data_IF_530172807541
#
_entry.id   IF_530172807541
#
_cell.length_a   1.000
_cell.length_b   1.000
_cell.length_c   1.000
_cell.angle_alpha   90.00
_cell.angle_beta   90.00
_cell.angle_gamma   90.00
#
_symmetry.space_group_name_H-M   'P 1'
#
loop_
_entity.id
_entity.type
_entity.pdbx_description
1 polymer ?
#
# COMPACT_ATOMS: atom_id res chain seq x y z
N UNK A 1 16.83 17.22 -10.03
CA UNK A 1 16.67 17.36 -11.89
C UNK A 1 16.65 18.63 -12.18
N UNK A 2 16.99 19.03 -13.03
CA UNK A 2 17.21 20.67 -13.69
C UNK A 2 15.98 20.26 -14.83
N UNK A 3 14.91 20.34 -14.55
CA UNK A 3 13.98 20.11 -15.98
C UNK A 3 14.28 21.88 -16.84
N UNK A 4 13.77 21.52 -18.26
CA UNK A 4 13.53 22.29 -18.95
C UNK A 4 12.09 23.15 -18.81
N UNK A 5 11.81 23.70 -18.28
CA UNK A 5 10.75 24.20 -18.05
C UNK A 5 9.93 24.70 -19.23
N UNK A 6 10.48 25.18 -20.40
CA UNK A 6 9.83 26.07 -21.06
C UNK A 6 9.73 24.75 -21.64
N UNK A 7 10.41 24.03 -22.44
CA UNK A 7 10.08 22.53 -22.82
C UNK A 7 9.18 21.73 -22.62
N UNK A 8 8.91 21.56 -21.47
CA UNK A 8 7.64 21.06 -20.70
C UNK A 8 6.48 21.60 -20.98
N UNK A 9 6.74 23.14 -21.07
CA UNK A 9 5.23 23.74 -21.26
C UNK A 9 4.80 23.92 -23.08
N UNK A 10 5.80 24.14 -23.56
CA UNK A 10 5.57 23.64 -25.08
C UNK A 10 4.97 22.68 -25.44
N UNK A 11 5.22 21.72 -24.87
CA UNK A 11 5.13 20.38 -25.63
C UNK A 11 3.46 20.31 -24.83
N UNK A 12 3.53 20.65 -23.81
CA UNK A 12 2.03 20.62 -23.04
C UNK A 12 1.19 21.03 -23.41
N UNK A 13 1.42 22.31 -24.02
CA UNK A 13 0.45 23.14 -25.23
C UNK A 13 0.55 23.16 -26.69
N UNK A 14 1.22 22.60 -26.64
CA UNK A 14 0.59 21.67 -28.13
C UNK A 14 0.30 20.42 -27.82
N UNK A 15 0.25 19.67 -26.63
CA UNK A 15 -0.68 18.74 -26.76
C UNK A 15 -2.25 19.07 -26.57
N UNK A 16 -2.45 20.38 -26.21
CA UNK A 16 -3.48 20.82 -25.56
C UNK A 16 -4.46 20.25 -24.99
N UNK A 17 -3.88 19.97 -23.67
CA UNK A 17 -5.27 18.86 -22.56
C UNK A 17 -6.33 19.69 -22.46
N UNK A 18 -7.34 19.09 -21.87
CA UNK A 18 -8.27 19.51 -21.52
C UNK A 18 -8.61 19.36 -19.77
N UNK A 19 -7.69 18.51 -19.28
CA UNK A 19 -7.87 17.94 -18.22
C UNK A 19 -6.21 17.43 -17.42
N UNK A 20 -5.36 17.75 -16.72
CA UNK A 20 -4.29 16.83 -16.37
C UNK A 20 -4.67 15.86 -15.31
N UNK A 21 -4.40 14.54 -15.26
CA UNK A 21 -4.94 13.70 -14.51
C UNK A 21 -3.17 13.35 -13.77
N UNK A 22 -2.96 13.22 -12.49
CA UNK A 22 -1.38 13.44 -11.62
C UNK A 22 -1.28 12.61 -10.43
N UNK A 23 -1.58 11.53 -10.69
CA UNK A 23 -1.13 10.94 -8.93
C UNK A 23 -0.58 11.86 -7.63
N UNK A 24 -1.07 11.64 -6.61
CA UNK A 24 -0.50 12.84 -5.87
C UNK A 24 0.40 11.53 -4.60
N UNK A 25 1.65 11.42 -5.54
CA UNK A 25 3.31 11.16 -4.33
C UNK A 25 3.82 11.58 -3.57
N UNK A 26 3.87 11.65 -2.72
CA UNK A 26 5.14 11.96 -1.56
C UNK A 26 6.34 12.77 -2.54
N UNK A 27 6.53 12.30 -3.86
CA UNK A 27 7.60 13.02 -4.71
C UNK A 27 7.23 14.54 -5.08
N UNK A 28 8.42 15.59 -4.78
CA UNK A 28 8.40 17.16 -4.92
C UNK A 28 8.24 17.26 -5.98
N UNK A 29 8.99 16.37 -7.04
CA UNK A 29 9.24 16.45 -8.07
C UNK A 29 8.01 16.53 -8.62
N UNK A 30 7.56 15.96 -8.64
CA UNK A 30 5.96 15.39 -9.33
C UNK A 30 4.96 16.68 -9.38
N UNK A 31 4.96 16.77 -7.84
CA UNK A 31 4.50 17.91 -7.35
C UNK A 31 4.26 19.36 -8.25
N UNK A 32 5.74 19.73 -8.38
CA UNK A 32 6.12 20.75 -8.90
C UNK A 32 5.64 20.77 -10.21
N UNK A 33 6.11 19.39 -10.70
CA UNK A 33 5.66 19.61 -12.46
C UNK A 33 4.04 19.58 -12.60
N UNK A 34 3.25 19.19 -11.91
CA UNK A 34 1.81 19.15 -11.66
C UNK A 34 1.70 20.34 -11.41
N UNK A 35 2.12 21.69 -10.39
CA UNK A 35 1.87 23.15 -10.46
C UNK A 35 2.23 23.88 -11.81
N UNK A 36 3.20 23.28 -12.22
CA UNK A 36 4.13 24.01 -13.18
C UNK A 36 2.91 24.02 -14.66
N UNK A 37 2.61 22.91 -15.23
CA UNK A 37 1.96 22.57 -16.13
C UNK A 37 0.35 23.23 -15.66
N UNK A 38 -0.33 23.20 -15.00
CA UNK A 38 -1.76 23.63 -14.46
C UNK A 38 -1.20 25.24 -14.42
N UNK A 39 -0.54 25.68 -13.92
CA UNK A 39 -0.40 27.14 -13.67
C UNK A 39 -0.17 27.90 -15.30
N UNK A 40 0.73 27.42 -16.20
CA UNK A 40 0.73 27.60 -17.61
C UNK A 40 -0.54 27.15 -18.34
N UNK A 41 -1.22 26.56 -18.22
CA UNK A 41 -2.43 25.87 -19.41
C UNK A 41 -3.74 26.09 -18.62
N UNK A 42 -3.75 26.60 -17.25
CA UNK A 42 -4.71 26.78 -16.07
C UNK A 42 -5.98 26.10 -16.46
N UNK A 43 -5.99 24.27 -16.97
CA UNK A 43 -7.01 23.34 -16.90
C UNK A 43 -6.66 22.75 -15.42
N UNK A 44 -8.28 21.84 -15.36
CA UNK A 44 -8.40 21.51 -14.18
C UNK A 44 -7.48 19.93 -13.79
N UNK A 45 -6.98 19.84 -12.60
CA UNK A 45 -6.14 18.80 -12.09
C UNK A 45 -6.93 17.85 -11.22
N UNK A 46 -6.74 16.64 -12.04
CA UNK A 46 -7.39 15.76 -11.22
C UNK A 46 -6.44 14.53 -10.52
N UNK A 47 -6.65 14.27 -9.65
CA UNK A 47 -5.48 13.38 -8.47
C UNK A 47 -5.83 12.17 -8.03
N UNK A 48 -4.94 11.15 -7.60
CA UNK A 48 -5.41 10.03 -7.12
C UNK A 48 -4.77 9.95 -5.94
N UNK A 49 -4.57 9.94 -4.53
CA UNK A 49 -3.65 9.76 -3.27
C UNK A 49 -4.01 8.09 -2.78
N UNK A 50 -3.02 6.85 -3.21
CA UNK A 50 -3.61 5.72 -2.52
C UNK A 50 -2.07 5.74 -1.18
N UNK A 51 -1.45 6.79 -0.86
CA UNK A 51 -0.84 6.43 0.57
C UNK A 51 -0.33 7.31 1.38
N UNK A 52 -0.54 6.84 2.84
CA UNK A 52 -0.06 8.16 3.88
C UNK A 52 1.19 8.31 4.34
N UNK A 53 1.48 9.28 3.07
CA UNK A 53 2.90 9.83 3.55
C UNK A 53 2.65 11.53 4.08
N UNK A 54 1.46 11.94 4.66
CA UNK A 54 1.37 13.38 4.86
C UNK A 54 0.40 13.32 6.34
N UNK A 55 -0.13 12.48 7.25
CA UNK A 55 -0.37 12.08 8.36
C UNK A 55 0.10 12.31 9.45
N UNK A 56 0.22 12.95 10.37
CA UNK A 56 0.75 13.05 11.55
C UNK A 56 0.85 11.64 12.36
N UNK A 57 0.03 10.69 12.22
CA UNK A 57 -0.10 9.61 12.52
C UNK A 57 0.96 8.24 12.86
N UNK A 58 2.07 8.58 12.06
CA UNK A 58 3.36 7.65 11.90
C UNK A 58 3.87 8.30 13.17
N UNK A 59 4.57 7.61 14.20
CA UNK A 59 5.34 7.80 15.31
C UNK A 59 6.77 7.79 14.78
N UNK A 60 8.03 8.34 15.08
CA UNK A 60 9.36 8.13 14.91
C UNK A 60 9.94 9.25 16.15
N UNK A 61 10.78 8.60 16.47
CA UNK A 61 12.05 9.00 17.75
C UNK A 61 13.24 9.99 16.81
N UNK A 62 12.56 10.67 16.09
CA UNK A 62 13.50 11.23 15.21
C UNK A 62 13.19 12.66 15.02
N UNK A 63 13.92 13.80 15.29
CA UNK A 63 13.49 15.26 15.29
C UNK A 63 13.83 15.52 13.78
N UNK A 64 14.68 14.53 12.75
CA UNK A 64 15.05 15.24 11.62
C UNK A 64 13.64 14.01 10.81
N UNK A 65 13.17 13.18 10.96
CA UNK A 65 11.68 12.56 10.12
C UNK A 65 10.60 13.75 10.53
N UNK A 66 10.59 14.57 11.97
CA UNK A 66 9.56 15.07 12.24
C UNK A 66 9.46 16.59 11.11
N UNK A 67 10.88 16.86 10.89
CA UNK A 67 10.98 18.23 10.53
C UNK A 67 11.08 18.41 8.79
N UNK A 68 11.17 16.78 8.28
CA UNK A 68 10.72 16.52 6.82
C UNK A 68 9.28 16.11 6.57
N UNK A 69 8.92 15.38 7.50
CA UNK A 69 7.14 15.30 7.58
C UNK A 69 6.69 17.04 7.67
N UNK A 70 7.36 17.88 8.04
CA UNK A 70 6.39 18.68 8.07
C UNK A 70 6.81 19.82 6.88
N UNK A 71 7.89 19.40 6.42
CA UNK A 71 7.85 20.17 4.86
C UNK A 71 7.27 19.33 3.79
N UNK A 72 6.76 18.21 4.34
CA UNK A 72 5.86 17.29 3.47
C UNK A 72 4.30 17.59 2.95
N UNK A 73 4.15 17.80 4.89
CA UNK A 73 3.23 18.67 4.61
C UNK A 73 2.49 19.80 4.19
N UNK A 74 3.19 20.71 4.29
CA UNK A 74 3.41 22.23 3.66
C UNK A 74 3.54 22.15 2.28
N UNK A 75 3.83 21.34 1.65
CA UNK A 75 4.12 21.16 0.06
C UNK A 75 2.86 20.28 0.11
N UNK A 76 2.30 19.15 0.48
CA UNK A 76 0.96 18.67 0.16
C UNK A 76 0.01 19.60 0.14
N UNK A 77 -0.26 20.58 1.22
CA UNK A 77 -1.54 21.74 1.18
C UNK A 77 -1.08 22.51 0.44
N UNK A 78 0.59 23.07 -0.45
CA UNK A 78 0.07 24.00 -1.10
C UNK A 78 -0.33 22.99 -2.76
N UNK A 79 0.00 22.18 -2.70
CA UNK A 79 -0.46 21.48 -4.51
C UNK A 79 -1.80 21.09 -4.52
N UNK A 80 -2.80 20.93 -2.79
CA UNK A 80 -3.84 20.64 -3.38
C UNK A 80 -4.75 21.35 -3.52
N UNK A 81 -4.26 22.37 -4.04
CA UNK A 81 -4.55 24.18 -3.89
C UNK A 81 -4.79 24.19 -5.76
N UNK A 82 -4.06 23.56 -6.09
CA UNK A 82 -3.91 23.12 -7.77
C UNK A 82 -5.39 21.68 -7.79
N UNK A 83 -5.29 21.20 -7.42
CA UNK A 83 -6.28 20.18 -7.49
C UNK A 83 -7.33 20.53 -7.66
N UNK A 84 -8.49 20.19 -8.83
CA UNK A 84 -10.35 20.22 -8.67
C UNK A 84 -10.70 19.23 -7.99
N UNK A 85 -9.80 17.97 -7.92
CA UNK A 85 -10.56 16.77 -7.51
C UNK A 85 -9.18 15.94 -6.90
N UNK A 86 -9.61 15.28 -5.87
CA UNK A 86 -8.80 13.97 -5.47
C UNK A 86 -9.27 12.80 -5.22
N UNK A 87 -9.05 11.64 -5.97
CA UNK A 87 -9.60 10.68 -5.57
C UNK A 87 -8.78 9.43 -4.48
N UNK A 88 -9.50 9.04 -3.72
CA UNK A 88 -8.99 8.11 -2.59
C UNK A 88 -9.78 7.22 -2.66
N UNK A 89 -9.39 5.32 -2.07
CA UNK A 89 -9.86 4.44 -1.76
C UNK A 89 -10.28 4.42 -0.44
N UNK A 90 -10.09 4.94 0.69
CA UNK A 90 -10.70 4.74 2.30
C UNK A 90 -11.65 6.25 2.22
N UNK A 91 -12.97 5.93 2.92
CA UNK A 91 -13.35 7.32 3.66
C UNK A 91 -13.17 7.70 4.12
N UNK A 92 -11.62 7.15 5.65
CA UNK A 92 -10.83 7.77 6.62
C UNK A 92 -10.01 8.63 5.79
N UNK A 93 -9.25 8.21 4.48
CA UNK A 93 -8.36 9.43 4.08
C UNK A 93 -9.06 9.81 3.59
N UNK A 94 -10.39 10.35 2.89
CA UNK A 94 -11.20 11.34 2.20
C UNK A 94 -11.62 12.46 3.29
N UNK A 95 -12.27 11.83 5.05
CA UNK A 95 -12.28 13.03 5.85
C UNK A 95 -10.96 13.53 6.65
N UNK A 96 -9.92 12.75 6.42
CA UNK A 96 -8.76 13.24 6.98
C UNK A 96 -7.73 15.07 6.30
N UNK A 97 -8.02 14.40 4.84
CA UNK A 97 -7.35 15.00 3.83
C UNK A 97 -8.75 16.23 3.87
N UNK A 98 -9.71 16.31 3.59
CA UNK A 98 -10.59 17.30 3.82
C UNK A 98 -10.35 18.20 5.14
N UNK A 99 -10.10 17.61 6.10
CA UNK A 99 -9.73 18.07 7.14
C UNK A 99 -8.37 18.70 7.08
N UNK A 100 -7.33 18.37 7.09
CA UNK A 100 -5.81 18.90 6.66
C UNK A 100 -5.73 19.77 5.89
N UNK A 101 -6.29 19.53 5.07
CA UNK A 101 -5.75 20.13 3.52
C UNK A 101 -6.84 21.27 2.96
N UNK A 102 -8.22 20.81 3.10
CA UNK A 102 -9.22 21.53 2.61
C UNK A 102 -9.68 20.92 1.10
N UNK A 103 -9.14 19.47 1.04
CA UNK A 103 -9.12 19.14 -0.41
C UNK A 103 -10.62 19.01 -0.77
N UNK A 104 -10.91 18.74 -2.50
CA UNK A 104 -12.58 18.07 -2.40
C UNK A 104 -12.23 17.29 -3.03
N UNK A 105 -12.73 15.97 -2.10
CA UNK A 105 -12.18 14.47 -2.36
C UNK A 105 -13.38 13.70 -2.82
N UNK A 106 -13.35 12.27 -3.40
CA UNK A 106 -14.30 11.36 -3.84
C UNK A 106 -13.48 10.36 -3.76
N UNK A 107 -14.25 8.80 -3.05
CA UNK A 107 -14.21 8.05 -3.53
C UNK A 107 -13.86 6.99 -4.98
N UNK A 108 -12.65 6.25 -5.35
CA UNK A 108 -12.63 5.63 -6.25
C UNK A 108 -11.68 4.12 -5.64
N UNK A 109 -12.88 3.10 -5.73
CA UNK A 109 -12.02 1.90 -5.40
C UNK A 109 -11.77 0.75 -6.72
N UNK A 110 -10.79 0.08 -6.72
CA UNK A 110 -10.29 -0.50 -7.56
C UNK A 110 -11.43 -1.91 -7.14
N UNK A 111 -12.32 -2.09 -8.47
CA UNK A 111 -12.92 -3.22 -8.33
C UNK A 111 -11.82 -4.40 -9.34
N UNK A 112 -12.26 -5.79 -8.31
CA UNK A 112 -11.43 -7.13 -9.29
C UNK A 112 -13.13 -7.62 -10.13
N UNK A 113 -13.10 -8.52 -10.90
CA UNK A 113 -13.80 -9.11 -11.44
C UNK A 113 -13.42 -10.66 -10.82
N UNK A 114 -14.10 -10.83 -9.61
CA UNK A 114 -14.05 -12.02 -9.11
C UNK A 114 -15.37 -12.87 -9.32
N UNK A 115 -14.99 -14.13 -10.13
CA UNK A 115 -15.63 -14.97 -10.14
C UNK A 115 -16.36 -15.69 -8.80
N UNK A 116 -17.16 -16.27 -8.70
CA UNK A 116 -17.32 -17.20 -7.27
C UNK A 116 -17.20 -18.69 -7.28
N UNK A 117 -16.54 -18.67 -8.22
CA UNK A 117 -16.03 -20.15 -8.44
C UNK A 117 -14.98 -20.66 -7.64
N UNK A 118 -14.49 -20.44 -6.34
CA UNK A 118 -13.66 -20.51 -5.19
C UNK A 118 -14.40 -21.46 -4.20
N UNK A 119 -15.67 -21.67 -4.44
CA UNK A 119 -16.08 -22.27 -2.76
C UNK A 119 -15.77 -23.43 -2.77
N UNK A 120 -14.50 -24.21 -1.68
CA UNK A 120 -13.97 -25.35 -1.84
C UNK A 120 -15.03 -26.02 -0.91
N UNK A 121 -15.21 -26.88 -1.30
CA UNK A 121 -16.45 -28.05 -0.46
C UNK A 121 -15.67 -29.18 0.47
N UNK A 122 -14.49 -29.12 0.54
CA UNK A 122 -13.69 -29.85 1.56
C UNK A 122 -12.39 -28.86 1.60
N UNK A 123 -11.90 -28.88 2.91
CA UNK A 123 -10.83 -28.57 3.67
C UNK A 123 -9.34 -29.34 3.61
N UNK A 124 -8.54 -28.60 3.43
CA UNK A 124 -7.16 -29.66 3.25
C UNK A 124 -7.23 -29.95 4.88
N UNK A 125 -6.17 -31.28 4.69
CA UNK A 125 -5.61 -32.09 6.13
C UNK A 125 -3.81 -31.89 5.31
N UNK A 126 -3.45 -31.05 6.05
CA UNK A 126 -3.37 -29.75 6.40
C UNK A 126 -4.33 -28.49 6.59
N UNK A 127 -4.60 -27.97 6.81
CA UNK A 127 -5.14 -26.70 6.52
C UNK A 127 -4.09 -25.70 6.40
N UNK A 128 -4.37 -25.32 5.08
CA UNK A 128 -3.46 -24.59 4.28
C UNK A 128 -3.64 -23.06 4.53
N UNK A 129 -2.71 -22.30 5.20
CA UNK A 129 -2.47 -21.12 4.98
C UNK A 129 -2.12 -19.92 3.81
N UNK A 130 -2.37 -19.24 3.43
CA UNK A 130 -1.49 -18.51 2.68
C UNK A 130 -1.40 -17.14 2.63
N UNK A 131 -0.17 -16.62 2.40
CA UNK A 131 -0.20 -14.56 2.60
C UNK A 131 0.67 -14.86 1.26
N UNK A 132 0.29 -13.57 0.58
CA UNK A 132 1.03 -13.14 -0.50
C UNK A 132 1.20 -11.93 -0.39
N UNK A 133 2.71 -11.08 -0.44
CA UNK A 133 2.86 -9.84 -0.53
C UNK A 133 4.05 -9.14 0.11
N UNK A 134 3.90 -8.23 0.56
CA UNK A 134 5.27 -7.44 1.20
C UNK A 134 5.09 -7.73 3.02
N UNK A 135 6.58 -8.45 3.04
CA UNK A 135 6.77 -8.12 4.97
C UNK A 135 7.29 -7.13 5.28
N UNK A 136 8.06 -6.45 4.86
CA UNK A 136 8.01 -4.76 5.70
C UNK A 136 7.09 -4.30 6.17
N UNK A 137 7.82 -2.77 7.09
CA UNK A 137 6.72 -2.58 7.96
C UNK A 137 6.57 -3.28 9.03
N UNK A 138 7.13 -4.14 9.47
CA UNK A 138 7.03 -5.22 10.35
C UNK A 138 5.82 -6.24 10.38
N UNK A 139 5.21 -6.60 9.10
CA UNK A 139 4.06 -7.38 9.05
C UNK A 139 4.89 -8.96 9.17
N UNK A 140 5.94 -9.04 8.91
CA UNK A 140 6.98 -10.47 9.26
C UNK A 140 6.56 -10.33 10.84
N UNK A 141 6.31 -9.64 11.59
CA UNK A 141 5.98 -10.01 13.63
C UNK A 141 4.64 -10.62 13.32
N UNK A 142 3.60 -9.84 12.51
CA UNK A 142 2.21 -10.67 12.86
C UNK A 142 2.34 -11.95 12.39
N UNK A 143 3.05 -12.53 11.08
CA UNK A 143 3.06 -13.58 10.65
C UNK A 143 4.10 -13.92 11.63
N UNK A 144 4.87 -13.98 12.17
CA UNK A 144 6.13 -14.50 12.98
C UNK A 144 4.96 -14.99 14.21
N UNK A 145 3.91 -14.16 14.85
CA UNK A 145 3.43 -14.53 16.13
C UNK A 145 2.08 -15.82 15.51
N UNK A 146 1.79 -15.28 14.43
CA UNK A 146 1.15 -16.12 13.83
C UNK A 146 1.19 -17.61 13.21
N UNK A 147 2.67 -17.74 12.88
CA UNK A 147 3.71 -18.77 12.88
C UNK A 147 3.93 -19.65 14.28
N UNK A 148 4.03 -19.15 15.24
CA UNK A 148 4.24 -19.80 16.66
C UNK A 148 2.90 -19.53 16.76
N UNK A 149 2.03 -19.82 16.88
CA UNK A 149 0.54 -19.78 17.21
C UNK A 149 0.39 -21.13 16.58
N UNK A 150 0.75 -21.55 15.33
CA UNK A 150 0.45 -22.14 14.70
C UNK A 150 1.31 -24.02 14.98
N UNK A 151 2.92 -23.53 15.38
CA UNK A 151 3.66 -24.31 16.02
C UNK A 151 2.80 -25.22 17.20
N UNK A 152 2.34 -24.29 17.94
CA UNK A 152 1.57 -24.77 19.40
C UNK A 152 0.87 -26.08 19.06
N UNK A 153 -0.11 -25.45 17.78
CA UNK A 153 -1.42 -26.54 16.90
C UNK A 153 -0.57 -27.75 16.69
N UNK A 154 0.31 -27.44 16.00
CA UNK A 154 1.01 -28.67 15.64
C UNK A 154 2.56 -29.43 16.67
N UNK A 155 2.09 -29.48 17.84
CA UNK A 155 2.44 -30.17 18.45
C UNK A 155 2.51 -31.71 18.77
N UNK A 156 1.11 -32.18 18.43
CA UNK A 156 1.21 -33.23 18.27
C UNK A 156 0.71 -33.67 16.75
N UNK A 157 1.76 -33.95 15.51
CA UNK A 157 1.54 -33.70 14.54
C UNK A 157 0.73 -32.12 13.55
N UNK A 158 1.41 -32.36 12.21
CA UNK A 158 1.24 -31.25 11.32
C UNK A 158 -0.34 -30.82 11.25
N UNK A 159 -0.99 -30.13 11.62
CA UNK A 159 -2.71 -30.02 11.10
C UNK A 159 -2.67 -28.40 10.61
N UNK A 160 -1.63 -27.77 10.63
CA UNK A 160 -1.94 -26.43 10.01
C UNK A 160 -0.60 -25.88 9.10
N UNK A 161 -0.42 -25.68 8.12
CA UNK A 161 0.66 -24.74 7.25
C UNK A 161 0.70 -23.22 6.93
N UNK A 162 1.78 -23.11 6.71
CA UNK A 162 1.59 -21.50 6.18
C UNK A 162 2.38 -20.98 5.53
N UNK A 163 2.26 -21.15 3.93
CA UNK A 163 2.83 -20.39 2.83
C UNK A 163 2.95 -19.21 2.51
N UNK A 164 3.93 -18.41 2.61
CA UNK A 164 4.46 -16.70 2.35
C UNK A 164 4.99 -16.55 1.32
N UNK A 165 4.57 -15.98 0.13
CA UNK A 165 5.36 -15.41 -1.01
C UNK A 165 5.55 -14.19 -1.00
N UNK A 166 6.98 -13.86 -1.14
CA UNK A 166 6.96 -12.48 -0.82
C UNK A 166 8.56 -12.36 -1.55
N UNK A 167 8.89 -11.28 -2.47
CA UNK A 167 10.12 -10.64 -3.37
C UNK A 167 11.11 -10.09 -2.22
N UNK A 168 10.52 -10.15 -0.88
CA UNK A 168 11.86 -9.16 -0.10
C UNK A 168 12.67 -10.07 0.50
N UNK A 169 13.78 -9.92 1.01
CA UNK A 169 14.54 -10.77 1.42
C UNK A 169 14.47 -10.72 2.93
N UNK A 170 14.62 -11.78 3.37
CA UNK A 170 15.09 -12.19 4.96
C UNK A 170 16.33 -11.56 5.49
N UNK A 171 16.27 -10.86 6.50
CA UNK A 171 17.19 -11.00 7.81
C UNK A 171 17.16 -12.24 8.74
N UNK A 172 18.31 -12.75 9.27
CA UNK A 172 18.27 -14.23 10.16
C UNK A 172 16.68 -14.16 11.13
N UNK A 173 16.55 -12.78 11.53
CA UNK A 173 15.56 -13.02 12.72
C UNK A 173 14.38 -13.24 12.17
N UNK A 174 13.65 -13.00 10.91
CA UNK A 174 12.68 -12.89 9.84
C UNK A 174 12.71 -14.37 9.88
N UNK A 175 14.00 -15.24 9.08
CA UNK A 175 14.01 -16.22 8.34
C UNK A 175 13.50 -17.73 9.88
N UNK A 176 14.18 -16.92 11.19
CA UNK A 176 13.76 -17.89 12.27
C UNK A 176 12.15 -17.66 12.55
N UNK A 177 12.37 -16.87 12.42
CA UNK A 177 10.46 -16.36 12.77
C UNK A 177 9.34 -16.93 11.86
N UNK A 178 9.46 -16.56 10.44
CA UNK A 178 8.89 -17.53 9.73
C UNK A 178 9.39 -18.01 8.59
N UNK A 179 10.23 -19.20 8.48
CA UNK A 179 10.47 -19.87 7.62
C UNK A 179 11.41 -20.84 8.01
N UNK A 180 10.30 -22.10 9.02
CA UNK A 180 11.14 -22.91 9.83
C UNK A 180 11.33 -24.13 9.00
N UNK A 181 10.56 -24.12 7.51
CA UNK A 181 10.78 -25.39 6.71
C UNK A 181 9.32 -26.59 6.50
N UNK A 182 8.70 -26.74 8.47
CA UNK A 182 7.47 -27.61 8.04
C UNK A 182 6.28 -26.50 8.48
N UNK A 183 6.31 -25.58 9.41
CA UNK A 183 5.00 -25.18 9.54
C UNK A 183 5.16 -23.90 9.19
N UNK A 184 5.56 -22.85 8.67
CA UNK A 184 5.60 -21.60 7.90
C UNK A 184 7.08 -21.93 7.08
N UNK A 185 6.70 -21.56 5.68
CA UNK A 185 7.66 -21.73 4.50
C UNK A 185 7.56 -20.34 3.30
N UNK A 186 8.53 -19.89 3.59
CA UNK A 186 8.77 -18.46 2.66
C UNK A 186 9.31 -18.92 1.29
N UNK A 187 8.29 -18.32 0.33
CA UNK A 187 8.58 -18.93 -0.98
C UNK A 187 8.63 -17.08 -2.07
N UNK A 188 9.23 -17.73 -2.98
CA UNK A 188 9.72 -15.99 -3.75
C UNK A 188 8.16 -16.18 -4.26
N UNK A 189 8.01 -14.29 -4.70
CA UNK A 189 6.63 -14.34 -4.93
C UNK A 189 7.04 -14.58 -7.30
N UNK A 190 5.18 -15.11 -6.89
CA UNK A 190 4.80 -16.07 -8.27
C UNK A 190 4.30 -14.94 -9.30
N UNK A 191 4.27 -15.00 -10.67
CA UNK A 191 2.93 -15.04 -10.84
C UNK A 191 1.30 -14.53 -10.60
N UNK A 192 0.54 -13.65 -11.19
CA UNK A 192 -0.65 -13.66 -10.98
C UNK A 192 -1.59 -14.89 -11.11
N UNK A 193 -1.54 -15.28 -12.17
CA UNK A 193 -2.00 -17.06 -12.77
C UNK A 193 -1.14 -17.04 -11.72
N UNK A 194 0.02 -17.88 -11.60
CA UNK A 194 0.02 -19.20 -10.54
C UNK A 194 -0.34 -18.63 -8.69
N UNK A 195 -0.20 -17.18 -8.45
CA UNK A 195 -0.66 -17.45 -7.49
C UNK A 195 -2.30 -17.44 -7.12
N UNK A 196 -3.42 -17.21 -8.48
CA UNK A 196 -4.66 -17.74 -8.04
C UNK A 196 -4.94 -19.24 -8.07
N UNK A 197 -4.11 -20.22 -8.75
CA UNK A 197 -3.66 -21.63 -8.47
C UNK A 197 -3.11 -22.06 -7.12
N UNK A 198 -2.46 -20.61 -6.40
CA UNK A 198 -2.30 -21.09 -5.14
C UNK A 198 -3.47 -20.76 -4.15
N UNK A 199 -3.98 -19.69 -4.32
CA UNK A 199 -5.19 -19.21 -3.94
C UNK A 199 -6.57 -20.54 -3.57
N UNK A 200 -6.80 -21.04 -4.75
CA UNK A 200 -7.15 -22.36 -4.84
C UNK A 200 -7.17 -23.00 -4.09
N UNK A 201 -5.92 -24.05 -4.49
CA UNK A 201 -5.73 -24.96 -3.75
C UNK A 201 -5.12 -24.48 -2.18
N UNK A 202 -5.49 -23.31 -1.44
CA UNK A 202 -5.40 -23.34 0.14
C UNK A 202 -7.09 -22.45 0.77
N UNK A 203 -6.47 -23.20 2.03
CA UNK A 203 -8.04 -22.92 2.72
C UNK A 203 -8.48 -21.35 3.45
N UNK A 204 -7.28 -20.53 3.61
CA UNK A 204 -7.73 -19.11 4.01
C UNK A 204 -6.29 -18.37 3.69
N UNK A 205 -6.96 -17.12 2.84
CA UNK A 205 -6.26 -16.47 2.69
C UNK A 205 -6.32 -15.29 3.47
N UNK A 206 -4.71 -14.79 3.76
CA UNK A 206 -4.19 -13.73 4.82
C UNK A 206 -3.90 -12.73 4.25
N UNK A 207 -4.42 -11.40 4.86
CA UNK A 207 -3.84 -10.32 4.68
C UNK A 207 -3.36 -9.61 6.61
N UNK A 208 -2.21 -9.81 6.22
CA UNK A 208 -1.52 -9.21 7.56
C UNK A 208 -0.80 -7.73 7.64
N UNK A 209 -1.10 -7.03 8.62
CA UNK A 209 -0.64 -5.73 8.50
C UNK A 209 0.04 -5.51 10.29
N UNK A 210 1.08 -4.65 10.36
CA UNK A 210 1.43 -4.39 11.75
C UNK A 210 0.97 -3.51 12.46
N UNK A 211 1.04 -3.91 13.96
CA UNK A 211 0.34 -3.01 14.72
C UNK A 211 1.13 -2.22 16.07
N UNK A 212 2.31 -2.37 15.63
CA UNK A 212 3.17 -1.70 16.57
C UNK A 212 3.48 -0.34 16.25
N UNK A 213 3.84 0.47 17.26
CA UNK A 213 3.46 1.96 17.56
C UNK A 213 3.86 3.05 16.65
N UNK A 214 4.38 2.38 15.85
CA UNK A 214 5.16 3.06 14.52
C UNK A 214 3.89 3.01 13.14
N UNK A 215 3.27 1.70 13.40
CA UNK A 215 2.50 1.62 11.80
C UNK A 215 1.14 1.53 12.61
N UNK A 216 0.70 1.84 14.01
CA UNK A 216 -0.73 1.58 14.69
C UNK A 216 -1.64 2.35 14.30
N UNK A 217 -1.09 3.64 14.23
CA UNK A 217 -2.49 4.85 13.87
C UNK A 217 -2.49 5.09 12.08
N UNK A 218 -1.44 4.77 11.66
CA UNK A 218 -1.74 4.51 10.03
C UNK A 218 -2.77 4.44 9.31
N UNK A 219 -3.17 5.00 8.47
CA UNK A 219 -4.17 4.73 7.50
C UNK A 219 -3.79 3.48 6.76
N UNK A 220 -4.72 2.45 6.79
CA UNK A 220 -4.39 1.56 6.14
C UNK A 220 -4.90 1.83 4.38
N UNK A 221 -4.18 1.28 4.09
CA UNK A 221 -4.96 1.34 2.55
C UNK A 221 -4.71 0.30 1.34
N UNK A 222 -4.48 -0.82 2.03
CA UNK A 222 -4.05 -2.05 1.28
C UNK A 222 -5.33 -2.99 1.36
N UNK A 223 -6.52 -2.54 2.33
CA UNK A 223 -7.76 -2.74 2.51
C UNK A 223 -9.19 -2.79 2.12
N UNK A 224 -9.21 -1.96 1.29
CA UNK A 224 -10.48 -1.29 0.78
C UNK A 224 -10.95 -2.15 -0.26
N UNK A 225 -10.88 -2.94 -0.50
CA UNK A 225 -11.52 -3.56 -1.20
C UNK A 225 -12.29 -4.98 -0.73
#
# INVERSE_FOLDING_TARGET
>A
GRWDKKEIIAYAREFNPDIIFAPCYGNHYMQRLTALVHDALNVPVVSYISDDFYTNKQFKFSPIFWLNHMFIRRRTRKIFRHYSLVYTMTDEQKQQCERDFGANMKILRKNGRFENQYLKSKVNAPIRFVYAGGIYLNRWKTLGALAEAMRHINADGVKVVLDIYTNNKLDPQMQQEINDGSTARVHKAVSMAELMDIYHKSDVALHAEAFDITNRHVVRMSFST
#
